data_IF_605546583563
#
_entry.id   IF_605546583563
#
_cell.length_a   1.000
_cell.length_b   1.000
_cell.length_c   1.000
_cell.angle_alpha   90.00
_cell.angle_beta   90.00
_cell.angle_gamma   90.00
#
_symmetry.space_group_name_H-M   'P 1'
#
loop_
_entity.id
_entity.type
_entity.pdbx_description
1 polymer ?
#
# COMPACT_ATOMS: atom_id res chain seq x y z
N UNK A 1 7.83 -8.34 7.03
CA UNK A 1 7.17 -9.74 6.22
C UNK A 1 7.49 -8.91 4.95
N UNK A 2 8.12 -9.63 4.04
CA UNK A 2 8.74 -9.22 2.48
C UNK A 2 7.29 -9.69 1.51
N UNK A 3 7.27 -9.26 0.41
CA UNK A 3 6.36 -9.73 -0.96
C UNK A 3 7.35 -9.01 -2.18
N UNK A 4 6.49 -9.24 -3.13
CA UNK A 4 7.53 -9.24 -4.37
C UNK A 4 5.72 -8.98 -5.41
N UNK A 5 5.96 -8.00 -6.18
CA UNK A 5 4.93 -7.29 -7.00
C UNK A 5 5.69 -8.13 -8.42
N UNK A 6 5.10 -8.19 -9.26
CA UNK A 6 5.40 -9.01 -11.07
C UNK A 6 4.60 -7.86 -11.64
N UNK A 7 5.12 -7.21 -12.50
CA UNK A 7 4.74 -6.33 -13.60
C UNK A 7 5.55 -6.80 -15.38
N UNK A 8 5.03 -7.75 -15.56
CA UNK A 8 5.61 -7.96 -16.50
C UNK A 8 6.73 -8.78 -16.86
N UNK A 9 7.51 -7.90 -16.98
CA UNK A 9 9.27 -8.37 -16.71
C UNK A 9 9.87 -7.33 -15.37
N UNK A 10 9.25 -6.31 -14.82
CA UNK A 10 9.86 -6.02 -13.57
C UNK A 10 8.90 -6.30 -12.90
N UNK A 11 10.20 -7.04 -11.47
CA UNK A 11 9.79 -6.99 -10.06
C UNK A 11 10.27 -6.03 -8.88
N UNK A 12 8.78 -5.61 -8.20
CA UNK A 12 8.94 -5.02 -7.31
C UNK A 12 9.17 -5.82 -5.94
N UNK A 13 10.09 -5.66 -4.90
CA UNK A 13 10.26 -5.65 -3.84
C UNK A 13 9.82 -4.96 -2.57
N UNK A 14 8.74 -5.62 -1.78
CA UNK A 14 8.25 -4.85 -0.86
C UNK A 14 8.58 -5.48 0.49
N UNK A 15 8.63 -4.63 1.84
CA UNK A 15 8.52 -5.18 3.16
C UNK A 15 8.47 -4.05 3.97
N UNK A 16 7.51 -4.63 4.89
CA UNK A 16 6.93 -3.99 5.96
C UNK A 16 7.92 -4.46 7.28
N UNK A 17 8.25 -3.03 7.86
CA UNK A 17 9.54 -3.22 9.26
C UNK A 17 8.71 -2.30 10.14
N UNK A 18 9.90 -2.00 11.13
CA UNK A 18 9.18 -1.16 12.59
C UNK A 18 9.30 0.18 11.77
N UNK A 19 10.10 0.78 10.80
CA UNK A 19 10.37 1.70 10.16
C UNK A 19 9.67 2.38 9.34
N UNK A 20 8.53 1.58 8.88
CA UNK A 20 8.01 1.71 7.95
C UNK A 20 6.56 3.20 8.49
N UNK A 21 6.29 2.93 9.59
CA UNK A 21 5.24 3.71 9.71
C UNK A 21 5.98 5.51 9.79
N UNK A 22 7.27 5.46 10.13
CA UNK A 22 7.75 7.00 10.60
C UNK A 22 8.34 6.91 9.08
N UNK A 23 8.72 6.20 8.25
CA UNK A 23 9.39 7.03 6.45
C UNK A 23 8.19 6.93 6.06
N UNK A 24 6.80 6.84 6.05
CA UNK A 24 5.95 7.11 5.35
C UNK A 24 5.37 8.46 5.67
N UNK A 25 5.51 8.72 6.85
CA UNK A 25 5.24 10.15 7.70
C UNK A 25 6.50 11.26 7.59
N UNK A 26 7.47 10.97 7.42
CA UNK A 26 8.43 11.50 6.70
C UNK A 26 9.07 12.31 5.11
N UNK A 27 7.80 11.21 4.34
CA UNK A 27 8.08 11.43 2.89
C UNK A 27 6.71 11.96 2.69
N UNK A 28 5.55 11.56 2.92
CA UNK A 28 4.49 12.24 2.84
C UNK A 28 3.64 13.23 4.01
N UNK A 29 4.23 13.92 5.05
CA UNK A 29 3.91 14.43 5.76
C UNK A 29 2.71 14.12 6.51
N UNK A 30 2.15 12.83 6.24
CA UNK A 30 0.60 12.60 6.65
C UNK A 30 0.74 11.49 7.72
N UNK A 31 -0.07 10.55 8.48
CA UNK A 31 0.33 9.73 9.38
C UNK A 31 -0.23 8.03 8.76
N UNK A 32 1.03 7.47 8.58
CA UNK A 32 0.74 5.80 8.24
C UNK A 32 -0.92 4.90 8.68
N UNK A 33 -1.21 5.41 9.74
CA UNK A 33 -2.36 4.70 10.40
C UNK A 33 -3.75 5.20 9.93
N UNK A 34 -3.87 6.55 10.43
CA UNK A 34 -4.64 7.57 9.45
C UNK A 34 -5.21 7.04 8.14
N UNK A 35 -4.47 7.30 7.60
CA UNK A 35 -4.50 7.08 5.77
C UNK A 35 -4.70 5.75 5.61
N UNK A 36 -4.45 5.18 6.09
CA UNK A 36 -4.77 3.72 6.55
C UNK A 36 -6.44 3.09 6.84
N UNK A 37 -6.64 3.51 7.79
CA UNK A 37 -8.14 4.05 8.60
C UNK A 37 -8.84 4.42 6.97
N UNK A 38 -8.07 5.55 6.96
CA UNK A 38 -8.63 6.40 5.68
C UNK A 38 -9.71 5.55 4.55
N UNK A 39 -8.01 4.80 3.70
CA UNK A 39 -8.48 3.75 2.62
C UNK A 39 -9.81 2.77 3.08
N UNK A 40 -9.46 2.37 4.27
CA UNK A 40 -10.13 1.36 5.08
C UNK A 40 -11.80 1.61 4.91
N UNK A 41 -12.04 2.67 5.44
CA UNK A 41 -13.51 3.29 5.92
C UNK A 41 -13.78 3.81 4.02
N UNK A 42 -12.86 4.08 2.98
CA UNK A 42 -13.48 4.46 1.52
C UNK A 42 -13.81 3.16 1.30
N UNK A 43 -13.49 1.44 1.29
CA UNK A 43 -13.59 0.42 1.05
C UNK A 43 -14.52 -0.45 1.95
N UNK A 44 -15.08 0.29 2.88
CA UNK A 44 -15.80 -0.57 3.61
C UNK A 44 -17.49 -0.75 3.31
N UNK A 45 -17.17 -2.06 2.78
CA UNK A 45 -17.98 -3.06 2.14
C UNK A 45 -19.11 -3.79 2.66
N UNK A 46 -19.40 -2.98 3.78
CA UNK A 46 -20.45 -3.74 4.95
C UNK A 46 -19.93 -5.02 5.41
N UNK A 47 -18.68 -5.50 5.27
CA UNK A 47 -18.49 -7.29 5.81
C UNK A 47 -18.34 -7.14 7.21
N UNK A 48 -19.40 -8.21 7.71
CA UNK A 48 -19.12 -7.98 8.81
C UNK A 48 -18.25 -8.68 9.95
N UNK A 49 -16.96 -8.81 9.46
CA UNK A 49 -15.64 -8.15 10.01
C UNK A 49 -14.85 -7.28 10.04
N UNK A 50 -15.58 -6.26 9.43
CA UNK A 50 -14.89 -4.68 9.44
C UNK A 50 -13.70 -4.77 8.39
N UNK A 51 -13.18 -5.89 7.89
CA UNK A 51 -12.17 -5.98 6.82
C UNK A 51 -12.50 -5.49 5.57
N UNK A 52 -11.29 -5.07 5.01
CA UNK A 52 -11.36 -4.63 3.77
C UNK A 52 -10.59 -5.26 2.36
N UNK A 53 -11.19 -5.21 1.36
CA UNK A 53 -10.30 -5.96 0.13
C UNK A 53 -10.11 -4.95 -0.63
N UNK A 54 -8.37 -5.07 -1.18
CA UNK A 54 -8.11 -4.48 -2.15
C UNK A 54 -8.03 -5.07 -3.70
N UNK A 55 -8.18 -6.13 -3.66
CA UNK A 55 -8.41 -7.05 -5.11
C UNK A 55 -9.88 -6.79 -5.54
N UNK A 56 -11.05 -6.34 -4.66
CA UNK A 56 -12.07 -5.96 -5.58
C UNK A 56 -12.84 -4.97 -4.87
N UNK A 57 -12.01 -3.94 -5.84
CA UNK A 57 -12.63 -2.57 -5.89
C UNK A 57 -13.49 -2.37 -7.06
N UNK A 58 -14.55 -2.05 -6.80
CA UNK A 58 -16.02 -1.23 -7.83
C UNK A 58 -15.60 -0.19 -8.29
N UNK A 59 -16.08 0.16 -9.26
CA UNK A 59 -16.28 1.64 -9.73
C UNK A 59 -16.31 2.74 -9.27
N UNK A 60 -17.98 2.23 -8.11
CA UNK A 60 -18.07 3.43 -7.64
C UNK A 60 -16.77 3.65 -5.83
N UNK A 61 -16.29 2.22 -5.55
CA UNK A 61 -15.20 2.57 -4.95
C UNK A 61 -14.12 3.73 -5.13
N UNK A 62 -13.37 3.50 -6.81
CA UNK A 62 -12.79 4.49 -7.33
C UNK A 62 -13.40 5.93 -6.89
N UNK A 63 -14.23 5.97 -7.13
CA UNK A 63 -14.77 7.19 -6.75
C UNK A 63 -14.39 7.82 -5.14
N UNK A 64 -14.12 7.33 -4.24
CA UNK A 64 -14.32 7.29 -2.60
C UNK A 64 -12.86 7.19 -2.51
N UNK A 65 -12.50 6.23 -3.04
CA UNK A 65 -10.82 6.02 -2.75
C UNK A 65 -9.83 6.79 -2.91
N UNK A 66 -9.02 7.70 -2.75
CA UNK A 66 -8.00 8.40 -2.61
C UNK A 66 -6.99 7.32 -3.28
N UNK A 67 -6.85 7.34 -4.13
CA UNK A 67 -5.62 6.53 -4.97
C UNK A 67 -4.15 6.51 -4.86
N UNK A 68 -3.86 7.70 -4.32
CA UNK A 68 -2.89 7.88 -4.10
C UNK A 68 -1.93 7.18 -2.83
N UNK A 69 -2.94 7.29 -1.77
CA UNK A 69 -2.45 6.81 -1.03
C UNK A 69 -2.38 5.23 -1.33
N UNK A 70 -2.56 4.21 -1.94
CA UNK A 70 -2.02 3.06 -2.45
C UNK A 70 -0.45 2.95 -2.85
N UNK A 71 -0.34 3.90 -3.93
CA UNK A 71 0.94 4.24 -4.44
C UNK A 71 1.81 4.87 -3.56
N UNK A 72 1.75 5.28 -2.41
CA UNK A 72 2.38 5.87 -1.63
C UNK A 72 2.54 4.73 0.02
N UNK A 73 1.80 3.98 -0.14
CA UNK A 73 2.22 3.00 0.69
C UNK A 73 3.05 1.73 -0.31
N UNK A 74 2.71 1.77 -1.35
CA UNK A 74 3.75 0.45 -2.12
C UNK A 74 4.82 0.94 -2.44
N UNK A 75 5.11 2.39 -2.98
CA UNK A 75 6.85 3.25 -2.75
C UNK A 75 7.56 3.02 -1.28
N UNK A 76 6.59 2.97 -0.07
CA UNK A 76 7.28 3.21 0.93
C UNK A 76 7.83 1.74 1.31
N UNK A 77 6.68 0.90 1.12
CA UNK A 77 7.07 -0.62 1.58
C UNK A 77 8.57 -0.85 0.22
N UNK A 78 8.69 -0.44 -0.77
CA UNK A 78 9.84 -0.43 -1.48
C UNK A 78 11.01 0.02 -1.03
N UNK A 79 10.70 1.37 -0.75
CA UNK A 79 11.86 2.00 -0.41
C UNK A 79 12.72 1.52 1.58
N UNK A 80 11.75 0.57 2.06
CA UNK A 80 11.93 -0.20 3.13
C UNK A 80 12.81 -1.50 2.62
N UNK A 81 12.76 -2.30 1.52
CA UNK A 81 13.67 -2.91 0.86
C UNK A 81 15.32 -2.02 0.48
N UNK A 82 14.80 -1.41 -0.48
CA UNK A 82 16.18 -0.25 -0.72
C UNK A 82 16.38 1.07 -0.71
N UNK A 83 16.84 1.18 0.35
CA UNK A 83 17.48 2.57 0.50
C UNK A 83 17.83 3.82 -0.60
N UNK A 84 18.39 2.87 -1.78
CA UNK A 84 18.52 3.69 -3.12
C UNK A 84 16.87 4.17 -3.62
N UNK A 85 16.31 3.41 -3.39
CA UNK A 85 14.86 3.90 -4.20
C UNK A 85 14.73 5.89 -4.13
N UNK A 86 14.63 6.21 -5.15
CA UNK A 86 14.32 7.91 -5.51
C UNK A 86 13.09 8.36 -4.79
N UNK A 87 12.82 9.67 -4.85
CA UNK A 87 11.51 9.77 -4.41
C UNK A 87 10.34 9.06 -4.67
N UNK A 88 8.91 9.49 -4.27
CA UNK A 88 8.21 8.68 -5.38
C UNK A 88 7.83 9.12 -6.78
N UNK A 89 7.82 10.02 -7.15
CA UNK A 89 7.31 10.44 -8.51
C UNK A 89 8.57 9.79 -9.14
N UNK A 90 10.04 10.35 -9.32
CA UNK A 90 10.90 9.74 -10.07
C UNK A 90 10.55 8.25 -10.12
N UNK A 91 10.73 8.08 -8.62
CA UNK A 91 10.31 6.32 -9.14
C UNK A 91 9.15 5.71 -10.29
N UNK A 92 8.08 6.07 -9.48
CA UNK A 92 6.77 6.24 -10.20
C UNK A 92 7.48 5.67 -11.75
N UNK A 93 7.99 7.34 -12.10
CA UNK A 93 8.14 7.48 -13.59
C UNK A 93 9.21 6.40 -14.24
N UNK A 94 10.35 5.79 -13.54
CA UNK A 94 11.58 4.74 -13.87
C UNK A 94 10.35 3.46 -14.34
N UNK A 95 8.87 2.85 -14.13
CA UNK A 95 8.09 2.07 -14.01
C UNK A 95 7.53 2.25 -15.58
N UNK A 96 7.21 1.59 -15.97
CA UNK A 96 6.47 1.33 -17.57
C UNK A 96 5.59 1.28 -17.13
N UNK A 97 4.67 0.55 -15.63
CA UNK A 97 3.56 1.00 -15.60
C UNK A 97 3.92 0.22 -14.27
N UNK A 98 2.57 0.20 -13.20
CA UNK A 98 2.03 -0.07 -11.82
C UNK A 98 0.80 -0.27 -11.80
N UNK A 99 0.28 -0.98 -12.50
CA UNK A 99 -1.76 -1.25 -12.64
C UNK A 99 -1.82 -2.10 -11.08
N UNK A 100 -3.05 -1.46 -10.72
CA UNK A 100 -3.56 -1.44 -9.34
C UNK A 100 -3.52 -2.82 -9.51
N UNK A 101 -4.56 -3.33 -10.43
CA UNK A 101 -4.53 -5.41 -10.56
C UNK A 101 -3.20 -6.43 -10.20
N UNK A 102 -2.19 -5.71 -10.40
CA UNK A 102 -0.67 -6.08 -10.08
C UNK A 102 -0.51 -6.12 -8.99
N UNK A 103 -0.62 -5.06 -8.14
CA UNK A 103 0.02 -5.34 -6.60
C UNK A 103 -1.16 -4.90 -5.58
N UNK A 104 -2.21 -5.35 -5.97
CA UNK A 104 -3.50 -5.06 -5.01
C UNK A 104 -3.37 -5.87 -3.93
N UNK A 105 -3.20 -7.08 -4.29
CA UNK A 105 -2.69 -7.91 -3.60
C UNK A 105 -1.85 -8.84 -2.44
N UNK A 106 -0.58 -8.06 -3.25
CA UNK A 106 0.48 -8.07 -1.92
C UNK A 106 0.49 -7.02 -1.27
N UNK A 107 -0.46 -5.94 -1.27
CA UNK A 107 -0.28 -4.32 -0.51
C UNK A 107 -1.18 -4.68 0.53
N UNK A 108 -2.07 -5.39 0.11
CA UNK A 108 -3.51 -5.75 0.89
C UNK A 108 -2.59 -6.88 2.40
N UNK A 109 -1.92 -8.01 2.10
CA UNK A 109 -1.27 -8.63 2.93
C UNK A 109 0.03 -7.94 4.03
N UNK A 110 0.38 -6.97 3.51
CA UNK A 110 1.53 -5.99 3.96
C UNK A 110 0.62 -4.69 4.80
N UNK A 111 -0.39 -4.66 4.18
CA UNK A 111 -1.31 -3.82 5.23
C UNK A 111 -1.72 -4.74 6.50
N UNK A 112 -2.23 -5.59 6.01
CA UNK A 112 -3.41 -6.59 7.02
C UNK A 112 -1.92 -7.13 8.54
N UNK A 113 -0.84 -7.04 7.61
CA UNK A 113 0.08 -7.50 8.91
C UNK A 113 0.41 -6.66 9.19
N UNK A 114 0.77 -5.34 8.43
CA UNK A 114 1.28 -3.93 9.69
C UNK A 114 0.07 -3.42 10.83
N UNK A 115 -1.07 -4.20 10.73
CA UNK A 115 -1.88 -3.46 11.68
C UNK A 115 -2.52 -4.87 12.33
N UNK A 116 -1.89 -6.02 12.74
CA UNK A 116 -2.19 -7.16 13.43
C UNK A 116 -1.81 -7.15 15.15
N UNK A 117 -2.82 -6.78 15.70
CA UNK A 117 -2.69 -6.04 16.98
C UNK A 117 -2.68 -7.99 17.37
N UNK A 118 -1.90 -7.99 18.37
CA UNK A 118 -2.19 -9.17 18.90
C UNK A 118 -3.54 -9.57 19.08
N UNK A 119 -4.29 -10.32 18.87
CA UNK A 119 -6.03 -10.27 19.55
C UNK A 119 -5.07 -10.92 20.88
N UNK A 120 -6.03 -10.12 21.96
CA UNK A 120 -5.59 -10.93 23.17
C UNK A 120 -6.58 -12.31 23.38
#
# INVERSE_FOLDING_TARGET
>A
MEKTIKIGATEIRLASNAATPLRYKMQFGSDFFADLLTLAKALDNQNEDGSFNLNDISYDDLKRVELTLLYNFVWTYAKAVDSTIPDPITWLESLDSLPLADFAGELQELISHSIQTKKK
#
